data_IF_590404008043
#
_entry.id   IF_590404008043
#
_cell.length_a   1.000
_cell.length_b   1.000
_cell.length_c   1.000
_cell.angle_alpha   90.00
_cell.angle_beta   90.00
_cell.angle_gamma   90.00
#
_symmetry.space_group_name_H-M   'P 1'
#
loop_
_entity.id
_entity.type
_entity.pdbx_description
1 polymer ?
#
# COMPACT_ATOMS: atom_id res chain seq x y z
N UNK A 1 22.66 -8.02 -28.49
CA UNK A 1 21.73 -7.14 -27.48
C UNK A 1 20.97 -8.23 -26.24
N UNK A 2 21.47 -7.76 -24.93
CA UNK A 2 20.94 -8.95 -23.84
C UNK A 2 19.72 -8.29 -22.89
N UNK A 3 18.76 -8.73 -22.55
CA UNK A 3 17.91 -8.71 -21.58
C UNK A 3 18.43 -8.40 -20.18
N UNK A 4 17.96 -7.12 -19.51
CA UNK A 4 18.78 -6.57 -18.59
C UNK A 4 16.98 -6.58 -17.69
N UNK A 5 17.21 -6.73 -16.58
CA UNK A 5 16.49 -5.78 -15.31
C UNK A 5 16.42 -4.21 -15.00
N UNK A 6 15.02 -3.74 -15.08
CA UNK A 6 15.61 -2.43 -14.59
C UNK A 6 16.20 -1.79 -13.64
N UNK A 7 16.42 -0.73 -13.19
CA UNK A 7 16.80 -0.39 -11.47
C UNK A 7 15.34 -0.71 -10.31
N UNK A 8 15.73 -0.99 -9.56
CA UNK A 8 14.62 -1.43 -8.85
C UNK A 8 14.07 -0.52 -7.82
N UNK A 9 14.28 1.13 -8.29
CA UNK A 9 13.17 1.79 -7.67
C UNK A 9 12.44 2.24 -8.74
N UNK A 10 12.40 1.90 -10.22
CA UNK A 10 11.43 1.35 -10.98
C UNK A 10 9.87 0.33 -10.64
N UNK A 11 10.69 -0.66 -10.12
CA UNK A 11 9.87 -1.31 -9.94
C UNK A 11 8.97 -1.22 -8.57
N UNK A 12 9.91 -0.47 -7.71
CA UNK A 12 9.29 0.16 -7.02
C UNK A 12 7.98 1.25 -7.19
N UNK A 13 8.28 1.99 -7.85
CA UNK A 13 7.51 3.14 -8.20
C UNK A 13 6.19 2.26 -8.95
N UNK A 14 6.20 1.39 -9.51
CA UNK A 14 5.33 0.30 -10.56
C UNK A 14 4.42 -0.17 -9.16
N UNK A 15 5.22 -0.43 -8.13
CA UNK A 15 3.74 -1.19 -7.35
C UNK A 15 3.62 -0.14 -6.18
N UNK A 16 4.21 0.81 -6.33
CA UNK A 16 3.32 1.60 -5.27
C UNK A 16 2.10 2.49 -6.28
N UNK A 17 2.09 2.50 -7.28
CA UNK A 17 1.12 2.65 -8.45
C UNK A 17 -0.11 1.58 -7.71
N UNK A 18 -0.11 0.76 -8.14
CA UNK A 18 -0.51 -0.66 -8.25
C UNK A 18 -1.25 -0.68 -6.37
N UNK A 19 -0.70 0.14 -5.48
CA UNK A 19 -0.78 0.29 -4.05
C UNK A 19 -1.81 0.63 -3.86
N UNK A 20 -1.67 1.91 -4.72
CA UNK A 20 -2.41 3.37 -4.53
C UNK A 20 -4.20 3.25 -5.32
N UNK A 21 -4.19 2.09 -6.12
CA UNK A 21 -5.07 1.77 -7.10
C UNK A 21 -6.06 0.20 -6.47
N UNK A 22 -4.97 -0.38 -5.07
CA UNK A 22 -5.07 -1.54 -4.94
C UNK A 22 -7.22 -1.83 -4.94
N UNK A 23 -7.57 -3.05 -4.92
CA UNK A 23 -9.20 -3.41 -5.07
C UNK A 23 -9.37 -4.06 -3.70
N UNK A 24 -10.38 -3.60 -3.03
CA UNK A 24 -11.02 -4.59 -2.35
C UNK A 24 -11.60 -5.95 -2.56
N UNK A 25 -11.58 -6.97 -2.14
CA UNK A 25 -11.94 -8.57 -2.45
C UNK A 25 -12.97 -8.86 -1.45
N UNK A 26 -13.66 -9.85 -1.74
CA UNK A 26 -14.56 -10.14 -0.98
C UNK A 26 -14.32 -11.54 -1.44
N UNK A 27 -13.90 -13.17 -0.62
CA UNK A 27 -14.10 -14.38 -1.03
C UNK A 27 -15.57 -14.69 -1.32
N UNK A 28 -15.97 -15.42 -2.31
CA UNK A 28 -17.01 -16.30 -2.57
C UNK A 28 -16.75 -17.37 -2.18
N UNK A 29 -17.72 -18.00 -0.84
CA UNK A 29 -17.72 -19.44 -0.18
C UNK A 29 -18.46 -20.32 -1.37
N UNK A 30 -19.05 -19.56 -2.61
CA UNK A 30 -19.19 -20.63 -4.40
C UNK A 30 -17.86 -21.59 -4.00
N UNK A 31 -17.30 -22.00 -2.99
CA UNK A 31 -16.58 -23.54 -2.65
C UNK A 31 -17.10 -24.53 -2.79
N UNK A 32 -18.17 -25.65 -3.94
CA UNK A 32 -18.39 -27.11 -3.72
C UNK A 32 -19.97 -26.78 -3.71
N UNK A 33 -20.76 -26.68 -4.66
CA UNK A 33 -20.97 -26.99 -5.71
C UNK A 33 -20.95 -28.62 -5.44
N UNK A 34 -21.25 -29.35 -4.58
CA UNK A 34 -21.27 -30.84 -4.14
C UNK A 34 -23.00 -31.54 -4.40
N UNK A 35 -22.84 -31.58 -6.17
CA UNK A 35 -23.82 -32.43 -6.76
C UNK A 35 -22.95 -33.48 -7.01
N UNK A 36 -24.02 -34.54 -6.73
CA UNK A 36 -23.67 -35.70 -7.04
C UNK A 36 -23.38 -35.63 -8.51
N UNK A 37 -22.47 -35.40 -9.52
CA UNK A 37 -22.33 -35.93 -10.86
C UNK A 37 -20.87 -35.71 -11.03
N UNK A 38 -19.88 -36.36 -11.84
CA UNK A 38 -18.68 -36.35 -12.20
C UNK A 38 -18.49 -35.50 -12.54
N UNK A 39 -16.65 -34.89 -12.32
CA UNK A 39 -15.90 -33.86 -13.06
C UNK A 39 -15.23 -33.25 -12.03
N UNK A 40 -13.29 -33.99 -12.27
CA UNK A 40 -12.26 -33.00 -11.89
C UNK A 40 -12.57 -31.41 -12.38
N UNK A 41 -12.91 -30.56 -11.85
CA UNK A 41 -13.16 -29.20 -11.99
C UNK A 41 -12.36 -29.09 -10.70
N UNK A 42 -11.58 -27.99 -11.59
CA UNK A 42 -10.53 -26.97 -10.47
C UNK A 42 -10.72 -26.57 -8.93
N UNK A 43 -10.35 -27.52 -7.98
CA UNK A 43 -10.65 -27.23 -6.99
C UNK A 43 -10.19 -26.13 -6.07
N UNK A 44 -9.70 -25.27 -6.44
CA UNK A 44 -9.68 -23.54 -5.83
C UNK A 44 -9.81 -22.21 -6.72
N UNK A 45 -10.85 -22.72 -7.75
CA UNK A 45 -11.39 -20.84 -8.24
C UNK A 45 -12.23 -20.65 -7.39
N UNK A 46 -11.20 -20.07 -6.45
CA UNK A 46 -11.68 -19.02 -5.40
C UNK A 46 -11.76 -17.90 -6.82
N UNK A 47 -12.72 -17.31 -6.87
CA UNK A 47 -13.01 -16.08 -7.54
C UNK A 47 -13.35 -14.96 -6.70
N UNK A 48 -12.36 -13.86 -6.91
CA UNK A 48 -12.12 -12.88 -5.70
C UNK A 48 -13.26 -12.06 -6.52
N UNK A 49 -14.23 -11.36 -6.37
CA UNK A 49 -15.29 -10.48 -6.31
C UNK A 49 -14.82 -9.35 -5.62
N UNK A 50 -14.71 -8.06 -6.49
CA UNK A 50 -15.11 -7.21 -5.89
C UNK A 50 -16.11 -6.58 -4.86
N UNK A 51 -15.68 -5.89 -3.65
CA UNK A 51 -16.29 -6.05 -2.88
C UNK A 51 -17.71 -4.55 -3.11
N UNK A 52 -17.18 -3.69 -4.29
CA UNK A 52 -18.26 -2.55 -4.71
C UNK A 52 -18.65 -3.19 -6.00
N UNK A 53 -20.05 -3.74 -6.74
CA UNK A 53 -20.20 -4.35 -8.05
C UNK A 53 -19.60 -3.12 -9.05
N UNK A 54 -19.89 -1.78 -8.72
CA UNK A 54 -19.58 -0.41 -9.99
C UNK A 54 -17.85 -0.53 -10.09
N UNK A 55 -17.26 -1.30 -9.20
CA UNK A 55 -15.68 -1.16 -9.47
C UNK A 55 -15.39 -2.31 -10.50
N UNK A 56 -14.20 -1.82 -11.15
CA UNK A 56 -13.92 -2.76 -12.18
C UNK A 56 -13.02 -4.24 -11.53
N UNK A 57 -13.33 -5.08 -11.78
CA UNK A 57 -12.94 -6.44 -11.54
C UNK A 57 -10.94 -6.29 -11.89
N UNK A 58 -10.23 -6.46 -10.59
CA UNK A 58 -8.53 -6.76 -10.45
C UNK A 58 -8.78 -7.50 -11.95
N UNK A 59 -7.35 -7.70 -12.41
CA UNK A 59 -6.54 -7.92 -13.54
C UNK A 59 -5.28 -8.75 -12.64
N UNK A 60 -4.83 -9.79 -13.39
CA UNK A 60 -3.36 -10.13 -12.68
C UNK A 60 -2.35 -9.55 -12.48
N UNK A 61 -2.04 -8.62 -12.53
CA UNK A 61 -1.10 -7.68 -11.90
C UNK A 61 -1.82 -6.54 -11.20
N UNK A 62 -2.86 -6.40 -10.91
CA UNK A 62 -3.22 -5.36 -9.82
C UNK A 62 -2.87 -5.97 -8.18
N UNK A 63 -2.89 -5.20 -7.20
CA UNK A 63 -2.69 -5.85 -6.04
C UNK A 63 -4.06 -5.81 -5.09
N UNK A 64 -4.45 -6.45 -4.80
CA UNK A 64 -5.83 -6.56 -3.87
C UNK A 64 -6.00 -6.56 -2.33
N UNK A 65 -6.71 -6.26 -1.70
CA UNK A 65 -6.72 -6.43 -0.18
C UNK A 65 -8.14 -7.30 0.47
N UNK A 66 -7.98 -7.84 1.44
CA UNK A 66 -9.91 -7.88 2.28
C UNK A 66 -9.97 -7.11 3.28
N UNK A 67 -9.51 -6.88 4.09
CA UNK A 67 -9.68 -6.05 4.97
C UNK A 67 -9.30 -4.49 5.16
N UNK A 68 -9.68 -3.47 5.20
CA UNK A 68 -9.21 -2.05 5.62
C UNK A 68 -8.03 -2.12 6.93
N UNK A 69 -7.38 -1.09 6.17
CA UNK A 69 -6.21 -0.43 6.76
C UNK A 69 -6.65 -0.19 8.25
N UNK A 70 -6.17 -0.45 9.57
CA UNK A 70 -6.09 0.19 10.59
C UNK A 70 -5.37 1.88 10.92
N UNK A 71 -5.92 2.29 11.86
CA UNK A 71 -5.61 3.64 11.57
C UNK A 71 -3.82 3.33 12.51
N UNK A 72 -3.08 4.01 12.01
CA UNK A 72 -1.75 4.33 12.34
C UNK A 72 -0.84 5.56 12.68
N UNK A 73 -2.12 6.71 13.13
CA UNK A 73 -1.46 7.94 13.89
C UNK A 73 -0.89 7.45 15.71
N UNK A 74 -1.71 6.69 15.97
CA UNK A 74 -1.44 6.35 17.60
C UNK A 74 -0.41 5.00 17.79
N UNK A 75 -0.08 4.57 18.34
CA UNK A 75 0.65 3.92 18.64
C UNK A 75 -0.02 2.20 18.90
N UNK A 76 0.00 1.04 18.28
CA UNK A 76 -0.74 0.16 19.18
C UNK A 76 0.42 -0.84 19.05
N UNK A 77 1.02 -1.43 20.18
CA UNK A 77 1.69 -2.87 19.84
C UNK A 77 1.20 -3.74 19.76
N UNK A 78 0.04 -4.24 19.92
CA UNK A 78 -0.58 -5.80 19.51
C UNK A 78 -0.56 -5.65 18.14
N UNK A 79 -1.04 -4.41 17.10
CA UNK A 79 -1.18 -4.82 15.89
C UNK A 79 0.33 -4.15 15.04
N UNK A 80 1.64 -4.21 15.99
CA UNK A 80 2.62 -3.63 15.58
C UNK A 80 3.22 -1.82 14.93
N UNK A 81 2.06 -1.37 15.25
CA UNK A 81 1.86 -0.54 14.78
C UNK A 81 2.48 1.04 15.89
N UNK A 82 3.43 1.47 15.66
CA UNK A 82 4.14 2.37 16.46
C UNK A 82 3.96 3.80 16.91
N UNK A 83 2.94 4.31 15.48
CA UNK A 83 2.38 5.32 15.52
C UNK A 83 3.31 6.64 14.69
N UNK A 84 2.94 7.97 14.65
CA UNK A 84 3.05 8.54 14.10
C UNK A 84 4.50 10.00 14.75
N UNK A 85 4.27 9.77 16.33
CA UNK A 85 4.26 11.26 16.96
C UNK A 85 6.39 10.78 16.81
N UNK A 86 6.53 11.73 16.52
CA UNK A 86 8.99 12.15 15.97
C UNK A 86 8.86 11.66 14.91
N UNK A 87 8.20 11.74 13.85
CA UNK A 87 8.07 11.37 12.51
C UNK A 87 8.98 12.81 11.89
N UNK A 88 9.18 13.02 11.18
CA UNK A 88 9.86 13.99 10.26
C UNK A 88 8.79 14.60 9.29
N UNK A 89 8.21 15.34 8.99
CA UNK A 89 7.11 15.72 8.43
C UNK A 89 7.61 17.14 7.36
N UNK A 90 6.88 17.35 6.09
CA UNK A 90 7.07 18.48 4.96
C UNK A 90 5.89 19.52 5.68
N UNK A 91 6.13 20.72 6.33
CA UNK A 91 4.95 21.58 6.77
C UNK A 91 4.30 22.21 4.81
N UNK A 92 5.04 22.33 4.24
CA UNK A 92 4.70 22.60 2.39
C UNK A 92 3.52 21.24 1.96
N UNK A 93 4.18 20.37 2.42
CA UNK A 93 3.12 19.48 1.70
C UNK A 93 1.74 19.31 2.05
N UNK A 94 0.85 18.99 0.93
CA UNK A 94 -1.19 18.57 1.37
C UNK A 94 -0.57 17.11 1.45
N UNK A 95 0.22 16.15 1.06
CA UNK A 95 -0.01 14.84 0.65
C UNK A 95 0.00 14.30 1.71
N UNK A 96 0.86 12.75 2.26
CA UNK A 96 0.99 11.79 2.69
C UNK A 96 2.33 12.39 3.75
N UNK A 97 3.42 12.90 2.90
CA UNK A 97 4.13 13.65 3.62
C UNK A 97 3.96 14.72 4.53
N UNK A 98 2.80 15.32 4.14
CA UNK A 98 2.24 17.06 5.04
C UNK A 98 2.00 16.60 6.42
N UNK A 99 2.68 17.76 6.90
CA UNK A 99 2.59 17.49 8.18
C UNK A 99 1.25 17.47 9.47
N UNK A 100 0.08 18.02 8.04
CA UNK A 100 -1.47 18.04 8.61
C UNK A 100 -1.98 16.35 9.06
N UNK A 101 -1.59 16.05 7.33
CA UNK A 101 -2.19 14.37 7.60
C UNK A 101 -0.79 13.43 8.42
N UNK A 102 0.42 13.49 8.76
CA UNK A 102 1.20 13.07 9.06
C UNK A 102 1.47 12.96 10.66
N UNK A 103 0.81 13.99 11.12
CA UNK A 103 0.60 14.46 12.95
C UNK A 103 -0.61 14.21 12.82
N UNK A 104 -1.26 13.47 11.69
CA UNK A 104 -3.01 13.81 12.35
C UNK A 104 -3.85 14.63 12.93
N UNK A 105 -3.12 15.82 12.51
CA UNK A 105 -3.92 17.40 12.80
C UNK A 105 -3.57 17.75 14.43
N UNK A 106 -2.77 16.92 15.41
CA UNK A 106 -2.09 17.29 16.32
C UNK A 106 -1.30 18.29 16.17
N UNK A 107 -0.94 19.05 15.27
CA UNK A 107 0.01 19.67 14.78
C UNK A 107 1.81 18.90 15.29
N UNK A 108 2.50 20.09 14.52
CA UNK A 108 3.99 19.65 14.24
C UNK A 108 4.56 21.00 15.11
N UNK A 109 6.39 20.49 15.36
CA UNK A 109 6.80 21.49 15.79
C UNK A 109 8.25 21.73 14.78
N UNK A 110 8.54 22.80 14.50
CA UNK A 110 9.43 23.50 13.31
C UNK A 110 11.31 23.13 14.34
N UNK A 111 11.64 22.95 13.82
CA UNK A 111 13.24 22.89 14.07
C UNK A 111 14.25 23.46 13.24
N UNK A 112 14.91 24.21 13.06
CA UNK A 112 15.98 24.63 12.37
C UNK A 112 17.14 23.83 12.37
N UNK A 113 17.65 23.14 12.23
CA UNK A 113 18.79 22.51 12.01
C UNK A 113 20.33 22.56 11.23
N UNK A 114 21.28 22.83 11.71
CA UNK A 114 22.38 23.44 10.34
C UNK A 114 22.75 21.90 10.02
N UNK A 115 22.84 21.79 8.79
CA UNK A 115 23.54 20.67 8.37
C UNK A 115 24.57 21.32 7.50
N UNK A 116 25.36 20.49 7.90
CA UNK A 116 27.15 20.59 7.05
C UNK A 116 26.88 19.42 5.68
N UNK A 117 27.50 20.00 4.78
CA UNK A 117 27.51 19.78 3.40
C UNK A 117 28.88 19.96 2.72
N UNK A 118 28.76 18.91 1.69
CA UNK A 118 30.15 19.09 1.23
C UNK A 118 30.05 20.15 0.46
N UNK A 119 30.45 21.20 -0.05
CA UNK A 119 30.61 22.02 -0.90
C UNK A 119 32.01 22.80 -1.71
N UNK A 120 32.14 23.58 -2.31
CA UNK A 120 33.50 23.87 -3.68
C UNK A 120 34.23 22.74 -3.23
N UNK A 121 33.91 21.50 -3.94
CA UNK A 121 34.91 20.38 -4.25
C UNK A 121 35.41 20.93 -5.58
N UNK A 122 36.71 20.42 -5.62
CA UNK A 122 37.80 20.60 -6.72
C UNK A 122 37.96 18.94 -6.85
N UNK A 123 38.19 18.81 -8.35
CA UNK A 123 38.17 17.20 -9.02
C UNK A 123 40.06 17.12 -8.63
#
# INVERSE_FOLDING_TARGET
>A
CWMRLPHFRVVGDSLKDRFDGASRVMVDNAGSQRGPAGGKKNRYNFQLQPYNPDHKPPGKMDLVYLEHSPNFCNRNPRLGIQGTSGRQCNASSIGVDGCELMCCDRGYRVQEVMVVERCACTF
#
